data_IF_784008226188
#
_entry.id   IF_784008226188
#
_cell.length_a   1.000
_cell.length_b   1.000
_cell.length_c   1.000
_cell.angle_alpha   90.00
_cell.angle_beta   90.00
_cell.angle_gamma   90.00
#
_symmetry.space_group_name_H-M   'P 1'
#
loop_
_entity.id
_entity.type
_entity.pdbx_description
1 polymer ?
#
# COMPACT_ATOMS: atom_id res chain seq x y z
N UNK A 1 -21.46 8.14 32.03
CA UNK A 1 -20.81 7.58 31.47
C UNK A 1 -20.73 7.82 29.88
N UNK A 2 -19.38 8.47 29.79
CA UNK A 2 -19.40 9.28 28.20
C UNK A 2 -18.04 8.52 27.76
N UNK A 3 -18.58 7.21 27.25
CA UNK A 3 -17.41 6.81 25.90
C UNK A 3 -16.71 7.51 25.20
N UNK A 4 -15.37 8.04 25.59
CA UNK A 4 -15.04 8.57 24.39
C UNK A 4 -14.34 7.35 23.43
N UNK A 5 -14.95 7.80 21.94
CA UNK A 5 -14.27 6.95 20.66
C UNK A 5 -12.97 7.94 20.58
N UNK A 6 -12.10 7.00 20.98
CA UNK A 6 -10.64 7.38 20.07
C UNK A 6 -10.86 6.90 19.14
N UNK A 7 -10.24 7.93 18.11
CA UNK A 7 -10.44 7.70 16.77
C UNK A 7 -8.80 7.58 16.71
N UNK A 8 -8.24 6.48 15.91
CA UNK A 8 -6.77 6.28 15.84
C UNK A 8 -6.33 6.54 14.43
N UNK A 9 -5.97 7.56 14.18
CA UNK A 9 -5.68 7.42 12.14
C UNK A 9 -4.86 6.33 11.80
N UNK A 10 -5.14 6.07 10.55
CA UNK A 10 -4.46 4.57 10.44
C UNK A 10 -2.88 4.55 10.06
N UNK A 11 -2.46 6.07 9.62
CA UNK A 11 -0.67 6.03 10.13
C UNK A 11 -0.43 6.15 11.33
N UNK A 12 -1.21 6.82 12.67
CA UNK A 12 -0.78 6.64 13.95
C UNK A 12 -0.58 5.12 13.94
N UNK A 13 -1.56 4.26 13.79
CA UNK A 13 -1.62 3.07 14.15
C UNK A 13 -0.21 1.89 13.51
N UNK A 14 -0.23 2.46 12.15
CA UNK A 14 1.03 2.10 11.98
C UNK A 14 2.47 2.01 12.73
N UNK A 15 2.82 3.48 13.01
CA UNK A 15 3.66 3.96 13.56
C UNK A 15 3.75 3.44 14.88
N UNK A 16 2.54 3.25 15.65
CA UNK A 16 2.31 2.72 16.60
C UNK A 16 2.85 1.13 16.64
N UNK A 17 2.47 0.38 15.17
CA UNK A 17 2.50 -0.90 15.27
C UNK A 17 4.25 -1.30 15.07
N UNK A 18 5.20 -0.63 14.38
CA UNK A 18 6.65 -0.71 14.20
C UNK A 18 7.23 -0.16 15.33
N UNK A 19 6.42 0.71 16.52
CA UNK A 19 7.25 0.56 17.86
C UNK A 19 6.92 -0.40 18.66
N UNK A 20 6.01 -1.17 18.73
CA UNK A 20 5.54 -2.65 19.65
C UNK A 20 6.42 -3.51 19.17
N UNK A 21 6.75 -3.73 18.19
CA UNK A 21 7.44 -4.80 16.89
C UNK A 21 8.54 -4.92 16.31
N UNK A 22 9.76 -5.03 16.46
CA UNK A 22 11.14 -5.08 15.52
C UNK A 22 11.82 -6.55 15.60
N UNK A 23 11.87 -6.88 14.40
CA UNK A 23 11.02 -6.80 13.49
C UNK A 23 9.81 -6.64 12.98
N UNK A 24 9.08 -5.83 12.89
CA UNK A 24 7.49 -5.67 12.45
C UNK A 24 7.26 -6.07 10.97
N UNK A 25 6.65 -7.43 11.42
CA UNK A 25 5.80 -8.38 10.62
C UNK A 25 4.84 -8.00 9.86
N UNK A 26 5.15 -7.78 8.61
CA UNK A 26 4.07 -7.35 7.21
C UNK A 26 3.73 -8.65 6.38
N UNK A 27 2.91 -8.88 6.80
CA UNK A 27 2.08 -10.17 5.48
C UNK A 27 1.66 -9.56 4.20
N UNK A 28 2.02 -9.88 3.33
CA UNK A 28 0.91 -9.61 2.02
C UNK A 28 -0.36 -10.30 1.65
N UNK A 29 -1.26 -8.88 1.24
CA UNK A 29 -2.39 -9.46 1.14
C UNK A 29 -3.09 -9.06 -0.18
N UNK A 30 -3.74 -9.94 -0.95
CA UNK A 30 -3.50 -9.57 -2.15
C UNK A 30 -5.22 -8.91 -2.61
N UNK A 31 -6.09 -9.27 -1.60
CA UNK A 31 -7.73 -8.70 -1.56
C UNK A 31 -7.94 -8.75 0.38
N UNK A 32 -8.89 -8.22 0.51
CA UNK A 32 -10.14 -8.33 1.73
C UNK A 32 -10.11 -9.77 2.52
N UNK A 33 -10.38 -10.84 1.50
CA UNK A 33 -10.53 -12.32 2.27
C UNK A 33 -8.99 -12.47 2.29
N UNK A 34 -7.90 -12.24 2.08
CA UNK A 34 -6.74 -12.68 2.47
C UNK A 34 -5.75 -11.66 3.32
N UNK A 35 -6.75 -10.57 3.98
CA UNK A 35 -6.46 -9.60 5.00
C UNK A 35 -7.46 -9.78 5.96
N UNK A 36 -8.63 -10.85 6.38
CA UNK A 36 -9.38 -11.53 7.18
C UNK A 36 -8.39 -12.81 7.45
N UNK A 37 -7.73 -12.91 6.85
CA UNK A 37 -7.13 -14.67 6.83
C UNK A 37 -6.15 -14.53 7.55
N UNK A 38 -5.36 -13.16 7.34
CA UNK A 38 -3.75 -12.39 8.11
C UNK A 38 -4.47 -11.86 9.43
N UNK A 39 -5.31 -11.40 9.72
CA UNK A 39 -6.20 -11.14 10.91
C UNK A 39 -6.43 -12.65 11.72
N UNK A 40 -6.75 -13.15 11.13
CA UNK A 40 -7.31 -14.57 11.81
C UNK A 40 -6.52 -15.19 12.40
N UNK A 41 -4.85 -15.49 11.66
CA UNK A 41 -3.80 -16.36 12.04
C UNK A 41 -3.15 -15.16 13.04
N UNK A 42 -3.07 -13.85 13.55
CA UNK A 42 -2.94 -13.11 15.09
C UNK A 42 -2.16 -12.36 14.34
N UNK A 43 -1.47 -12.54 12.86
CA UNK A 43 -1.23 -11.15 12.60
C UNK A 43 -1.67 -10.10 12.89
N UNK A 44 -0.69 -9.24 14.07
CA UNK A 44 -1.25 -8.20 14.57
C UNK A 44 -0.93 -6.38 14.20
N UNK A 45 -0.57 -6.50 12.88
CA UNK A 45 0.36 -5.23 12.91
C UNK A 45 0.23 -4.28 12.04
N UNK A 46 0.71 -5.34 10.16
CA UNK A 46 0.39 -4.77 8.79
C UNK A 46 0.08 -5.82 8.06
N UNK A 47 -0.50 -5.16 6.47
CA UNK A 47 -0.65 -6.03 5.50
C UNK A 47 -0.13 -5.06 4.81
N UNK A 48 0.80 -6.05 3.74
CA UNK A 48 1.35 -5.44 2.43
C UNK A 48 0.02 -5.32 1.41
N UNK A 49 -0.56 -4.58 0.22
CA UNK A 49 -1.29 -4.68 -0.74
C UNK A 49 0.03 -5.60 -1.64
N UNK A 50 0.47 -6.65 -1.49
CA UNK A 50 1.33 -7.38 -3.04
C UNK A 50 0.49 -7.48 -3.97
N UNK A 51 1.31 -6.86 -5.12
CA UNK A 51 0.86 -7.16 -6.34
C UNK A 51 -0.92 -7.69 -6.67
N UNK A 52 -1.37 -6.40 -6.25
CA UNK A 52 -2.86 -6.19 -6.71
C UNK A 52 -2.99 -6.29 -8.48
N UNK A 53 -1.74 -5.89 -9.54
CA UNK A 53 -1.72 -6.53 -11.00
C UNK A 53 -1.77 -7.88 -11.02
N UNK A 54 -1.15 -8.97 -10.72
CA UNK A 54 -1.23 -10.32 -10.75
C UNK A 54 -2.36 -10.62 -10.16
N UNK A 55 -2.60 -10.68 -8.59
CA UNK A 55 -3.71 -11.37 -8.03
C UNK A 55 -5.27 -11.14 -8.34
N UNK A 56 -5.24 -9.40 -7.96
CA UNK A 56 -6.64 -9.03 -8.53
C UNK A 56 -7.26 -8.68 -10.03
N UNK A 57 -5.88 -8.27 -10.63
CA UNK A 57 -6.46 -7.93 -12.03
C UNK A 57 -5.96 -9.14 -13.09
N UNK A 58 -5.07 -10.35 -12.86
CA UNK A 58 -4.52 -10.97 -13.69
C UNK A 58 -3.47 -10.43 -14.92
N UNK A 59 -2.93 -9.41 -14.45
CA UNK A 59 -2.29 -8.52 -15.12
C UNK A 59 -0.88 -8.73 -14.91
N UNK A 60 0.53 -8.59 -15.62
CA UNK A 60 1.67 -8.69 -15.98
C UNK A 60 1.56 -7.56 -14.82
N UNK A 61 3.30 -7.89 -13.82
CA UNK A 61 3.23 -6.29 -12.86
C UNK A 61 4.40 -5.44 -13.98
N UNK A 62 3.97 -4.36 -15.04
CA UNK A 62 4.17 -3.48 -16.24
C UNK A 62 3.61 -2.07 -16.33
N UNK A 63 3.68 -1.75 -14.98
CA UNK A 63 2.59 -0.74 -14.83
C UNK A 63 1.45 -0.15 -15.67
N UNK A 64 0.75 -1.40 -15.57
CA UNK A 64 -0.71 -1.18 -16.39
C UNK A 64 -1.94 -0.98 -16.17
N UNK A 65 -1.51 -1.34 -14.26
CA UNK A 65 -2.72 -0.40 -13.10
C UNK A 65 -2.79 0.54 -13.14
N UNK A 66 -4.08 0.66 -12.96
CA UNK A 66 -4.11 2.53 -12.72
C UNK A 66 -4.35 2.92 -11.03
N UNK A 67 -3.80 3.89 -10.61
CA UNK A 67 -4.06 4.09 -9.32
C UNK A 67 -5.70 3.68 -8.76
N UNK A 68 -7.09 4.13 -9.94
CA UNK A 68 -8.36 3.86 -9.48
C UNK A 68 -8.31 2.07 -9.27
N UNK A 69 -7.57 1.45 -9.96
CA UNK A 69 -7.17 -0.07 -9.25
C UNK A 69 -7.29 -0.44 -8.13
N UNK A 70 -6.01 0.01 -7.88
CA UNK A 70 -5.17 0.11 -6.27
C UNK A 70 -5.71 0.76 -5.27
N UNK A 71 -6.92 1.99 -5.26
CA UNK A 71 -7.95 2.76 -4.15
C UNK A 71 -8.81 1.40 -4.53
N UNK A 72 -9.31 0.69 -5.08
CA UNK A 72 -10.73 0.08 -5.32
C UNK A 72 -10.16 -0.91 -4.34
N UNK A 73 -8.92 -1.90 -4.17
CA UNK A 73 -8.42 -2.74 -3.77
C UNK A 73 -7.83 -2.50 -2.41
N UNK A 74 -7.73 -1.20 -2.02
CA UNK A 74 -7.85 -0.52 -0.32
C UNK A 74 -8.94 -0.20 0.26
N UNK A 75 -9.57 0.42 -0.23
CA UNK A 75 -10.76 0.50 0.00
C UNK A 75 -11.79 -1.15 1.11
N UNK A 76 -11.64 -1.72 0.11
CA UNK A 76 -12.04 -3.17 -0.07
C UNK A 76 -11.81 -3.68 1.39
N UNK A 77 -10.02 -3.55 1.33
CA UNK A 77 -9.41 -4.08 2.03
C UNK A 77 -9.67 -4.04 4.09
N UNK A 78 -9.51 -1.93 3.82
CA UNK A 78 -9.59 -1.61 4.77
C UNK A 78 -11.28 -1.32 5.54
N UNK A 79 -12.51 -1.35 5.05
CA UNK A 79 -13.19 -1.61 5.30
C UNK A 79 -13.87 -2.80 5.53
N UNK A 80 -12.94 -3.87 5.89
CA UNK A 80 -13.55 -5.24 6.95
C UNK A 80 -12.01 -5.50 7.44
N UNK A 81 -11.01 -5.11 7.49
CA UNK A 81 -10.27 -5.48 8.45
C UNK A 81 -9.10 -4.30 9.24
N UNK A 82 -8.65 -3.95 10.48
CA UNK A 82 -8.57 -2.72 11.33
C UNK A 82 -7.32 -2.90 10.92
N UNK A 83 -6.57 -4.08 10.48
CA UNK A 83 -5.00 -3.69 10.36
C UNK A 83 -4.23 -2.37 9.42
N UNK A 84 -3.67 -1.88 9.63
CA UNK A 84 -2.53 -1.11 9.12
C UNK A 84 -2.19 -1.18 8.00
N UNK A 85 -2.90 -0.67 6.56
CA UNK A 85 -2.60 -1.32 5.56
C UNK A 85 -1.11 -0.45 4.99
N UNK A 86 -0.20 -1.37 4.53
CA UNK A 86 1.12 -0.58 3.33
C UNK A 86 0.49 -0.63 2.22
N UNK A 87 0.70 0.05 1.54
CA UNK A 87 0.48 0.24 -0.37
C UNK A 87 1.81 0.43 -1.09
N UNK A 88 2.09 -0.84 -1.71
CA UNK A 88 2.96 -0.34 -3.16
C UNK A 88 1.98 0.52 -4.31
N UNK A 89 2.83 1.96 -4.23
CA UNK A 89 2.58 2.97 -4.89
C UNK A 89 2.90 3.25 -6.59
N UNK A 90 3.67 2.26 -6.47
CA UNK A 90 4.84 2.03 -7.75
C UNK A 90 5.46 3.53 -7.69
N UNK A 91 5.91 4.25 -9.11
CA UNK A 91 6.49 5.07 -9.27
C UNK A 91 5.77 6.91 -8.58
N UNK A 92 4.63 6.04 -8.42
CA UNK A 92 3.70 7.38 -7.94
C UNK A 92 2.44 7.64 -8.95
N UNK A 93 2.35 6.56 -10.28
CA UNK A 93 0.82 6.72 -10.81
C UNK A 93 0.91 7.82 -11.98
N UNK A 94 2.50 8.64 -12.29
CA UNK A 94 2.15 9.26 -13.23
C UNK A 94 3.94 9.83 -13.40
N UNK A 95 3.78 10.82 -14.26
CA UNK A 95 5.15 11.44 -14.74
C UNK A 95 5.55 12.70 -14.06
N UNK A 96 5.21 13.39 -13.04
CA UNK A 96 4.99 14.50 -12.49
C UNK A 96 5.14 14.56 -11.11
N UNK A 97 5.73 15.36 -10.34
CA UNK A 97 5.08 15.65 -8.64
C UNK A 97 3.70 15.70 -8.67
N UNK A 98 3.28 16.55 -9.49
CA UNK A 98 1.40 16.71 -9.09
C UNK A 98 0.92 15.10 -9.61
N UNK A 99 1.08 14.45 -10.31
CA UNK A 99 0.73 13.27 -9.81
C UNK A 99 0.76 12.27 -8.89
N UNK A 100 2.41 12.56 -7.91
CA UNK A 100 2.54 11.53 -6.55
C UNK A 100 1.62 13.01 -5.96
N UNK A 101 1.75 13.83 -5.38
CA UNK A 101 0.65 14.47 -4.29
C UNK A 101 -0.39 14.13 -4.97
N UNK A 102 -1.42 13.95 -6.06
CA UNK A 102 -2.97 13.26 -5.68
C UNK A 102 -2.44 12.00 -5.56
N UNK A 103 -1.61 10.95 -6.03
CA UNK A 103 -1.23 9.63 -5.70
C UNK A 103 -1.25 9.21 -3.72
N UNK A 104 -0.52 10.26 -3.32
CA UNK A 104 -0.69 10.55 -2.01
C UNK A 104 -1.96 10.70 -1.07
N UNK A 105 -2.41 11.76 -1.49
CA UNK A 105 -3.61 11.91 -0.87
C UNK A 105 -4.73 11.05 -1.69
N UNK A 106 -4.75 10.45 -2.26
CA UNK A 106 -5.61 9.35 -2.88
C UNK A 106 -5.71 8.11 -1.77
N UNK A 107 -4.33 7.60 -1.45
CA UNK A 107 -4.07 6.27 -0.74
C UNK A 107 -4.77 6.44 0.66
N UNK A 108 -4.10 8.08 1.01
CA UNK A 108 -4.18 8.11 2.46
C UNK A 108 -5.81 8.33 2.64
N UNK A 109 -6.80 9.22 2.12
CA UNK A 109 -8.05 9.17 1.91
C UNK A 109 -8.45 7.63 1.32
N UNK A 110 -8.21 7.02 1.06
CA UNK A 110 -8.55 5.89 0.93
C UNK A 110 -8.49 4.42 2.03
N UNK A 111 -7.88 4.66 2.94
CA UNK A 111 -7.53 4.19 4.23
C UNK A 111 -5.98 3.32 4.29
N UNK A 112 -5.31 3.90 3.66
CA UNK A 112 -4.27 3.14 3.64
C UNK A 112 -3.34 3.86 4.66
N UNK A 113 -2.88 3.13 5.84
CA UNK A 113 -1.98 3.59 6.98
C UNK A 113 -0.50 3.92 6.27
N UNK A 114 -0.06 3.33 5.22
CA UNK A 114 1.60 3.72 4.72
C UNK A 114 1.70 3.65 3.34
N UNK A 115 2.29 3.98 2.57
CA UNK A 115 2.98 3.68 1.28
C UNK A 115 4.27 3.71 1.19
N UNK A 116 4.84 3.47 0.31
CA UNK A 116 6.05 3.31 -0.44
C UNK A 116 5.82 3.61 -1.91
N UNK A 117 6.80 4.26 -2.27
CA UNK A 117 7.00 4.83 -3.52
C UNK A 117 8.83 4.40 -4.43
N UNK A 118 8.63 3.81 -5.18
CA UNK A 118 9.92 3.30 -5.89
C UNK A 118 10.49 4.68 -7.04
N UNK A 119 11.99 4.20 -6.62
CA UNK A 119 12.95 5.39 -7.48
C UNK A 119 13.00 4.97 -9.09
N UNK A 120 12.26 4.41 -9.84
CA UNK A 120 12.26 3.57 -10.91
C UNK A 120 11.76 4.95 -12.05
N UNK A 121 12.42 4.35 -13.15
CA UNK A 121 12.34 5.38 -14.27
C UNK A 121 10.69 5.18 -14.89
N UNK A 122 10.46 6.24 -15.80
CA UNK A 122 8.86 5.66 -16.07
C UNK A 122 9.03 4.32 -16.85
N UNK A 123 7.61 4.40 -17.09
CA UNK A 123 7.70 2.75 -18.05
C UNK A 123 8.18 1.51 -16.81
N UNK A 124 7.35 1.54 -15.73
CA UNK A 124 8.34 0.82 -14.68
C UNK A 124 8.16 -0.81 -14.94
N UNK A 125 8.92 -1.51 -14.37
CA UNK A 125 8.92 -3.28 -14.49
C UNK A 125 9.37 -3.20 -13.05
N UNK A 126 9.07 -5.28 -13.18
CA UNK A 126 8.49 -5.66 -12.06
C UNK A 126 10.36 -5.54 -11.31
N UNK A 127 10.70 -5.62 -10.33
CA UNK A 127 11.38 -6.10 -9.43
C UNK A 127 12.71 -6.99 -10.02
N UNK A 128 11.60 -7.80 -10.40
CA UNK A 128 12.06 -9.48 -10.41
C UNK A 128 12.52 -9.18 -11.85
N UNK A 129 12.82 -8.61 -12.96
CA UNK A 129 12.88 -8.21 -14.41
C UNK A 129 14.73 -7.63 -14.48
N UNK A 130 14.98 -8.15 -15.64
CA UNK A 130 16.26 -7.49 -15.84
C UNK A 130 15.52 -5.70 -16.59
N UNK A 131 16.77 -5.28 -17.00
CA UNK A 131 16.58 -3.85 -17.66
C UNK A 131 16.06 -2.78 -16.91
N UNK A 132 16.02 -3.13 -15.59
CA UNK A 132 15.62 -1.67 -14.58
C UNK A 132 16.67 -0.57 -14.95
N UNK A 133 15.94 0.80 -14.74
CA UNK A 133 16.40 1.53 -14.45
C UNK A 133 16.15 2.51 -13.20
N UNK A 134 16.94 3.18 -12.44
CA UNK A 134 16.30 4.22 -11.77
C UNK A 134 16.74 5.93 -11.68
N UNK A 135 15.54 6.84 -11.55
CA UNK A 135 15.62 7.94 -11.91
C UNK A 135 17.32 8.75 -11.04
N UNK A 136 17.88 10.11 -11.32
CA UNK A 136 18.87 10.41 -10.49
C UNK A 136 18.32 11.22 -9.31
N UNK A 137 19.44 10.72 -8.34
CA UNK A 137 18.74 11.39 -7.21
C UNK A 137 18.10 12.79 -7.04
N UNK A 138 18.24 13.57 -7.85
CA UNK A 138 18.35 15.12 -8.20
C UNK A 138 16.25 14.75 -8.07
N UNK A 139 16.27 13.82 -9.32
CA UNK A 139 14.71 13.39 -9.59
C UNK A 139 13.59 12.67 -8.82
N UNK A 140 14.54 12.32 -7.35
CA UNK A 140 13.93 11.21 -6.81
C UNK A 140 13.54 12.19 -5.26
#
# INVERSE_FOLDING_TARGET
>A
MRTRYVFTFAGQAFRAALAKENPLQIVGAINANHALLAQRAGIRLSIFLAAAYGGSLGLPDLGISTLDDVLTDIRRITDVCPLPLLVDADIGFGSSAFNVARTVKSIAKAGAAALHIEDQVGAKRCGHRPNKAIVSKERW
#
